data_IF_157692990096
#
_entry.id   IF_157692990096
#
_cell.length_a   1.000
_cell.length_b   1.000
_cell.length_c   1.000
_cell.angle_alpha   90.00
_cell.angle_beta   90.00
_cell.angle_gamma   90.00
#
_symmetry.space_group_name_H-M   'P 1'
#
loop_
_entity.id
_entity.type
_entity.pdbx_description
1 polymer ?
#
# COMPACT_ATOMS: atom_id res chain seq x y z
N UNK A 1 -1.44 6.90 -15.48
CA UNK A 1 -0.73 5.79 -14.52
C UNK A 1 1.43 5.72 -14.75
N UNK A 2 1.46 5.55 -13.04
CA UNK A 2 2.93 6.52 -12.69
C UNK A 2 3.64 5.05 -13.05
N UNK A 3 4.75 5.48 -14.44
CA UNK A 3 6.00 4.35 -14.48
C UNK A 3 7.17 4.48 -13.56
N UNK A 4 7.15 3.85 -12.54
CA UNK A 4 8.42 4.22 -11.86
C UNK A 4 9.56 2.41 -12.55
N UNK A 5 10.68 3.15 -13.02
CA UNK A 5 11.60 2.08 -13.53
C UNK A 5 12.53 1.92 -12.77
N UNK A 6 12.78 0.67 -12.55
CA UNK A 6 14.32 0.52 -11.61
C UNK A 6 15.33 0.38 -12.81
N UNK A 7 16.52 1.08 -13.00
CA UNK A 7 17.48 0.22 -13.44
C UNK A 7 18.37 -0.69 -13.17
N UNK A 8 18.18 -2.03 -13.79
CA UNK A 8 18.81 -2.96 -13.12
C UNK A 8 20.75 -3.10 -13.91
N UNK A 9 21.23 -3.90 -13.36
CA UNK A 9 23.11 -3.91 -13.38
C UNK A 9 23.28 -4.39 -14.73
N UNK A 10 21.93 -5.39 -15.72
CA UNK A 10 22.69 -5.97 -16.93
C UNK A 10 21.60 -5.32 -17.97
N UNK A 11 21.39 -3.82 -18.23
CA UNK A 11 21.04 -3.32 -19.34
C UNK A 11 19.55 -3.76 -19.07
N UNK A 12 18.36 -4.16 -18.35
CA UNK A 12 17.65 -4.45 -18.37
C UNK A 12 16.48 -3.63 -17.20
N UNK A 13 15.52 -3.40 -17.36
CA UNK A 13 14.76 -2.47 -16.21
C UNK A 13 13.69 -3.05 -16.08
N UNK A 14 13.37 -2.70 -14.39
CA UNK A 14 12.00 -3.34 -14.10
C UNK A 14 11.19 -1.77 -13.91
N UNK A 15 9.83 -2.65 -14.48
CA UNK A 15 9.20 -1.28 -14.43
C UNK A 15 7.91 -1.74 -13.40
N UNK A 16 7.29 -1.00 -12.52
CA UNK A 16 6.03 -0.52 -12.00
C UNK A 16 5.40 0.34 -12.74
N UNK A 17 4.42 -0.50 -12.32
CA UNK A 17 2.89 1.21 -12.66
C UNK A 17 2.07 1.56 -11.19
N UNK A 18 2.02 2.31 -10.45
CA UNK A 18 0.99 2.85 -9.85
C UNK A 18 -0.03 2.95 -9.99
N UNK A 19 -1.34 2.98 -9.52
CA UNK A 19 -2.75 2.60 -9.46
C UNK A 19 -3.40 3.68 -9.32
N UNK A 20 -2.59 4.85 -9.57
CA UNK A 20 -3.15 6.60 -10.06
C UNK A 20 -1.96 7.25 -11.37
N UNK A 21 -2.76 8.21 -11.91
CA UNK A 21 -2.09 8.55 -13.18
C UNK A 21 -0.99 9.68 -12.96
N UNK A 22 -1.13 10.42 -11.86
CA UNK A 22 0.40 11.63 -11.72
C UNK A 22 0.34 12.17 -10.07
N UNK A 23 1.47 11.68 -10.10
CA UNK A 23 2.08 11.93 -8.41
C UNK A 23 1.97 13.58 -7.84
N UNK A 24 1.18 14.55 -9.45
CA UNK A 24 1.37 15.55 -8.67
C UNK A 24 -0.24 16.21 -8.41
N UNK A 25 -0.81 16.14 -8.86
CA UNK A 25 -2.14 15.78 -8.98
C UNK A 25 -3.02 14.86 -7.95
N UNK A 26 -2.75 13.87 -7.90
CA UNK A 26 -3.25 12.40 -7.10
C UNK A 26 -3.63 12.80 -5.77
N UNK A 27 -4.24 12.56 -4.98
CA UNK A 27 -4.69 12.55 -3.45
C UNK A 27 -3.55 11.40 -3.41
N UNK A 28 -3.59 10.36 -3.98
CA UNK A 28 -2.99 9.10 -3.41
C UNK A 28 -1.55 8.94 -2.91
N UNK A 29 -0.94 8.57 -2.35
CA UNK A 29 0.57 8.14 -2.27
C UNK A 29 0.59 6.93 -1.87
N UNK A 30 2.25 6.11 -2.11
CA UNK A 30 2.16 5.13 -1.83
C UNK A 30 3.52 4.73 -0.59
N UNK A 31 4.00 4.04 0.25
CA UNK A 31 4.92 3.84 0.93
C UNK A 31 6.24 3.19 0.53
N UNK A 32 6.97 3.59 -0.35
CA UNK A 32 8.08 2.97 -0.69
C UNK A 32 9.39 2.86 -0.29
N UNK A 33 9.95 1.35 0.21
CA UNK A 33 11.25 1.97 0.88
C UNK A 33 12.39 1.74 0.24
N UNK A 34 13.36 2.47 1.05
CA UNK A 34 14.76 2.64 0.39
C UNK A 34 15.52 1.59 0.80
N UNK A 35 16.39 1.07 0.14
CA UNK A 35 17.57 0.71 0.28
C UNK A 35 17.25 -0.57 0.63
N UNK A 36 17.36 -1.74 -0.63
CA UNK A 36 18.32 -2.92 -0.56
C UNK A 36 19.46 -2.68 0.31
N UNK A 37 20.04 -3.12 1.19
CA UNK A 37 21.48 -3.52 1.94
C UNK A 37 22.68 -3.26 1.05
N UNK A 38 23.51 -2.66 1.12
CA UNK A 38 24.64 -1.83 0.35
C UNK A 38 25.56 -3.70 0.13
N UNK A 39 25.40 -4.42 0.69
CA UNK A 39 25.53 -5.95 0.64
C UNK A 39 25.38 -6.65 -0.54
N UNK A 40 24.17 -6.22 -0.56
CA UNK A 40 23.02 -6.83 -1.65
C UNK A 40 23.25 -6.25 -2.92
N UNK A 41 23.60 -4.96 -3.24
CA UNK A 41 24.11 -4.44 -4.40
C UNK A 41 25.75 -4.63 -4.65
N UNK A 42 26.43 -4.46 -3.58
CA UNK A 42 27.66 -5.56 -4.35
C UNK A 42 27.45 -7.02 -4.94
N UNK A 43 26.95 -7.47 -4.17
CA UNK A 43 26.83 -9.06 -5.07
C UNK A 43 25.75 -9.21 -6.52
N UNK A 44 24.77 -8.12 -6.27
CA UNK A 44 23.77 -8.22 -7.30
C UNK A 44 23.82 -7.54 -8.79
N UNK A 45 24.80 -6.16 -8.04
CA UNK A 45 25.02 -4.96 -8.81
C UNK A 45 23.73 -4.11 -9.27
N UNK A 46 23.10 -4.43 -8.59
CA UNK A 46 21.32 -3.78 -8.74
C UNK A 46 21.64 -2.60 -7.47
N UNK A 47 20.98 -1.06 -8.29
CA UNK A 47 21.21 0.13 -7.40
C UNK A 47 19.60 0.11 -7.50
N UNK A 48 18.98 -0.92 -6.60
CA UNK A 48 17.65 0.20 -6.38
C UNK A 48 17.40 0.43 -5.02
N UNK A 49 16.83 1.70 -5.51
CA UNK A 49 17.33 2.99 -4.23
C UNK A 49 15.88 3.02 -3.57
N UNK A 50 14.60 2.45 -4.30
CA UNK A 50 13.66 2.15 -3.34
C UNK A 50 12.90 1.34 -4.27
N UNK A 51 12.16 0.54 -3.40
CA UNK A 51 11.08 -0.39 -3.67
C UNK A 51 9.84 -0.41 -3.96
N UNK A 52 8.85 0.06 -4.73
CA UNK A 52 7.66 0.58 -4.57
C UNK A 52 6.61 -0.82 -3.94
N UNK A 53 5.81 -0.43 -3.02
CA UNK A 53 5.01 -2.08 -1.85
C UNK A 53 3.85 -2.20 -2.79
N UNK A 54 3.37 -1.00 -3.36
CA UNK A 54 2.09 -0.61 -4.15
C UNK A 54 1.90 -0.67 -5.69
N UNK A 55 1.16 -1.58 -6.76
CA UNK A 55 1.09 -1.40 -8.35
C UNK A 55 -0.18 -1.37 -8.48
N UNK A 56 -0.17 -1.15 -9.64
CA UNK A 56 -1.60 -1.46 -10.68
C UNK A 56 -1.74 -3.29 -10.30
N UNK A 57 -3.33 -3.43 -11.02
CA UNK A 57 -3.23 -4.25 -10.90
C UNK A 57 -4.97 -4.15 -11.87
N UNK A 58 -4.61 -5.32 -13.31
CA UNK A 58 -5.27 -5.16 -14.30
C UNK A 58 -6.92 -6.00 -13.80
N UNK A 59 -6.59 -7.00 -12.50
CA UNK A 59 -7.89 -7.26 -12.03
C UNK A 59 -8.82 -6.46 -10.87
N UNK A 60 -9.85 -5.95 -11.62
CA UNK A 60 -10.42 -4.86 -10.90
C UNK A 60 -11.82 -5.46 -11.14
N UNK A 61 -12.95 -4.40 -10.52
CA UNK A 61 -14.47 -4.61 -10.43
C UNK A 61 -15.07 -3.71 -11.65
N UNK A 62 -13.79 -2.11 -11.18
CA UNK A 62 -14.55 -1.52 -12.76
C UNK A 62 -13.45 -0.58 -13.15
N UNK A 63 -13.59 0.03 -14.18
CA UNK A 63 -12.55 0.70 -15.30
C UNK A 63 -11.97 -0.37 -15.29
N UNK A 64 -10.41 -0.27 -15.33
CA UNK A 64 -9.55 -0.95 -15.87
C UNK A 64 -8.92 -1.21 -15.12
N UNK A 65 -8.48 -0.88 -13.87
CA UNK A 65 -7.30 -1.34 -12.66
C UNK A 65 -7.90 -0.88 -11.24
N UNK A 66 -7.55 -2.17 -10.50
CA UNK A 66 -7.35 -1.76 -9.09
C UNK A 66 -5.48 -1.47 -8.11
N UNK A 67 -6.10 -0.97 -7.38
CA UNK A 67 -4.59 -1.02 -6.63
C UNK A 67 -4.24 -2.13 -5.58
N UNK A 68 -3.02 -3.06 -6.35
CA UNK A 68 -2.53 -3.90 -5.30
C UNK A 68 -1.20 -3.64 -4.12
N UNK A 69 -1.28 -3.82 -2.87
CA UNK A 69 -0.67 -3.27 -2.06
C UNK A 69 -0.04 -4.54 -1.22
N UNK A 70 1.04 -4.93 -1.35
CA UNK A 70 1.77 -6.12 -1.39
C UNK A 70 3.09 -6.16 0.46
N UNK A 71 2.59 -6.44 1.24
CA UNK A 71 3.92 -6.95 1.59
C UNK A 71 5.49 -7.23 0.90
N UNK A 72 6.61 -6.49 1.40
CA UNK A 72 8.11 -7.02 1.51
C UNK A 72 8.51 -7.18 1.85
N UNK A 73 9.60 -7.80 1.83
CA UNK A 73 10.86 -7.98 2.68
C UNK A 73 12.31 -7.51 1.74
N UNK A 74 12.60 -6.31 2.48
CA UNK A 74 13.83 -5.74 2.03
C UNK A 74 14.76 -6.04 3.09
N UNK A 75 15.41 -6.51 2.82
CA UNK A 75 16.56 -7.32 2.89
C UNK A 75 17.85 -7.47 2.41
N UNK A 76 18.30 -8.74 3.47
CA UNK A 76 19.72 -9.32 2.53
C UNK A 76 18.60 -10.53 1.85
N UNK A 77 19.00 -10.80 0.49
CA UNK A 77 18.45 -11.57 -0.19
C UNK A 77 19.64 -12.90 -0.16
N UNK A 78 19.31 -14.70 0.07
CA UNK A 78 20.21 -14.95 0.43
C UNK A 78 20.24 -16.37 -0.87
N UNK A 79 20.89 -17.20 -0.89
CA UNK A 79 20.30 -18.09 -2.48
C UNK A 79 19.67 -19.40 -1.53
N UNK A 80 19.60 -19.42 -0.26
CA UNK A 80 19.03 -20.05 0.23
C UNK A 80 17.77 -20.08 0.69
N UNK A 81 16.92 -19.37 0.20
CA UNK A 81 15.47 -19.18 -0.34
C UNK A 81 14.80 -18.23 0.50
N UNK A 82 15.64 -18.01 2.18
CA UNK A 82 14.66 -17.26 3.06
C UNK A 82 15.32 -15.36 3.29
N UNK A 83 15.11 -14.37 2.91
CA UNK A 83 14.93 -13.20 3.23
C UNK A 83 15.78 -13.16 4.49
N UNK A 84 17.00 -12.81 4.65
CA UNK A 84 17.22 -12.35 6.15
C UNK A 84 17.18 -11.02 6.24
N UNK A 85 15.88 -10.22 6.46
CA UNK A 85 15.88 -8.55 6.62
C UNK A 85 14.12 -8.34 7.37
N UNK A 86 14.24 -6.99 7.09
CA UNK A 86 12.76 -6.41 7.41
C UNK A 86 11.66 -6.29 6.56
N UNK A 87 10.96 -7.24 7.17
CA UNK A 87 9.73 -6.94 6.37
C UNK A 87 8.62 -5.86 6.24
N UNK A 88 8.53 -5.35 5.40
CA UNK A 88 6.80 -4.19 5.12
C UNK A 88 5.93 -4.14 5.02
N UNK A 89 4.77 -3.66 5.74
CA UNK A 89 3.45 -3.84 4.90
C UNK A 89 3.41 -2.96 3.98
N UNK A 90 3.25 -2.85 2.84
CA UNK A 90 2.76 -1.96 1.76
C UNK A 90 1.91 -1.24 2.15
N UNK A 91 1.35 0.10 1.67
CA UNK A 91 0.31 1.14 1.83
C UNK A 91 0.32 2.02 0.91
N UNK A 92 -1.14 2.44 0.79
CA UNK A 92 -1.51 3.28 -0.43
C UNK A 92 -2.27 3.92 0.78
N UNK A 93 -1.90 5.47 0.74
CA UNK A 93 -2.75 6.24 1.68
C UNK A 93 -3.16 8.04 0.98
N UNK A 94 -4.02 8.54 1.23
CA UNK A 94 -4.01 10.29 1.33
C UNK A 94 -3.24 11.18 1.61
N UNK A 95 -1.69 11.42 0.95
CA UNK A 95 -1.32 12.70 1.56
C UNK A 95 0.07 12.34 0.94
N UNK A 96 1.36 12.48 1.37
CA UNK A 96 2.29 12.70 0.41
C UNK A 96 3.50 11.78 1.36
N UNK A 97 4.35 11.09 0.23
CA UNK A 97 5.26 10.06 1.00
C UNK A 97 6.79 11.20 0.73
N UNK A 98 7.57 10.91 1.55
CA UNK A 98 8.87 11.34 1.28
C UNK A 98 9.92 10.66 0.47
N UNK A 99 11.22 10.77 0.27
CA UNK A 99 11.88 9.53 -0.20
C UNK A 99 12.19 8.67 0.48
N UNK A 100 12.36 8.68 1.55
CA UNK A 100 12.57 7.23 3.19
C UNK A 100 11.22 6.76 3.20
N UNK A 101 9.87 7.12 2.32
CA UNK A 101 9.42 6.44 2.28
C UNK A 101 8.16 6.83 4.00
N UNK A 102 8.44 8.02 4.62
CA UNK A 102 7.78 8.21 5.54
C UNK A 102 6.30 8.87 5.21
N UNK A 103 5.72 9.10 5.49
CA UNK A 103 4.04 9.66 5.20
C UNK A 103 3.62 10.78 6.28
N UNK A 104 3.12 11.78 6.41
CA UNK A 104 1.82 12.62 7.50
C UNK A 104 0.64 12.20 6.65
N UNK A 105 0.36 11.82 8.25
CA UNK A 105 -1.22 11.96 8.29
C UNK A 105 -2.58 13.39 7.72
N UNK A 106 -1.57 13.89 7.31
CA UNK A 106 -2.51 15.40 6.68
C UNK A 106 -3.64 15.14 6.03
N UNK A 107 -3.43 14.30 5.71
CA UNK A 107 -4.23 14.14 4.25
C UNK A 107 -4.69 14.77 3.13
N UNK A 108 -5.56 15.14 2.45
CA UNK A 108 -6.04 16.13 1.42
C UNK A 108 -6.88 17.10 1.90
N UNK A 109 -7.76 18.15 1.57
CA UNK A 109 -8.56 19.13 1.87
C UNK A 109 -9.58 18.34 1.41
N UNK A 110 -11.00 18.47 2.43
CA UNK A 110 -12.37 17.79 2.14
C UNK A 110 -13.13 18.63 3.24
N UNK A 111 -14.37 18.65 2.71
CA UNK A 111 -15.45 19.35 3.19
C UNK A 111 -16.93 18.87 3.46
N UNK A 112 -16.94 17.81 2.68
CA UNK A 112 -18.19 16.76 3.46
C UNK A 112 -18.00 15.72 4.51
N UNK A 113 -19.22 15.31 4.14
CA UNK A 113 -19.73 14.50 6.10
C UNK A 113 -20.29 13.49 5.11
N UNK A 114 -19.76 12.42 4.74
CA UNK A 114 -20.29 11.25 4.51
C UNK A 114 -20.83 10.31 5.33
N UNK A 115 -21.75 9.46 5.32
CA UNK A 115 -22.59 8.65 5.95
C UNK A 115 -21.73 7.37 6.60
N UNK A 116 -20.77 6.55 5.41
CA UNK A 116 -20.45 5.56 5.13
C UNK A 116 -19.35 5.74 4.25
N UNK A 117 -18.06 4.62 4.64
CA UNK A 117 -17.20 4.22 3.89
C UNK A 117 -17.07 2.94 3.04
N UNK A 118 -16.77 2.62 2.07
CA UNK A 118 -17.08 1.48 1.35
C UNK A 118 -15.96 0.87 0.16
N UNK A 119 -15.56 0.25 0.05
CA UNK A 119 -14.65 0.35 -0.90
C UNK A 119 -14.69 -1.94 -1.28
N UNK A 120 -14.27 -1.85 -2.48
CA UNK A 120 -14.04 -3.52 -2.88
C UNK A 120 -13.15 -4.02 -2.78
N UNK A 121 -12.91 -5.51 -2.11
CA UNK A 121 -11.26 -6.02 -1.72
C UNK A 121 -11.33 -7.51 -2.31
N UNK A 122 -9.96 -7.95 -2.84
CA UNK A 122 -9.44 -8.94 -2.59
C UNK A 122 -8.40 -9.17 -1.37
N UNK A 123 -8.23 -10.35 -0.50
CA UNK A 123 -6.92 -10.24 0.20
C UNK A 123 -6.56 -11.32 0.67
N UNK A 124 -5.21 -11.96 -0.04
CA UNK A 124 -4.38 -13.20 0.74
C UNK A 124 -3.73 -12.74 1.80
N UNK A 125 -3.86 -13.25 2.97
CA UNK A 125 -3.29 -12.86 4.13
C UNK A 125 -1.77 -13.57 4.25
N UNK A 126 -1.22 -13.57 4.54
CA UNK A 126 0.16 -14.73 5.10
C UNK A 126 -0.03 -15.18 7.05
N UNK A 127 -0.37 -16.75 6.82
CA UNK A 127 -0.60 -16.96 8.18
C UNK A 127 -2.20 -16.58 8.36
N UNK A 128 -2.37 -16.03 9.49
CA UNK A 128 -3.50 -15.49 10.13
C UNK A 128 -3.47 -14.15 10.03
N UNK A 129 -2.80 -12.85 9.24
CA UNK A 129 -2.61 -11.75 9.30
C UNK A 129 -3.39 -10.97 8.83
N UNK A 130 -4.07 -9.91 9.20
CA UNK A 130 -5.15 -9.24 8.84
C UNK A 130 -4.48 -7.71 8.05
N UNK A 131 -5.57 -7.54 7.06
CA UNK A 131 -5.39 -6.50 6.37
C UNK A 131 -6.02 -4.55 7.55
N UNK A 132 -5.17 -4.04 7.20
CA UNK A 132 -5.44 -2.63 8.30
C UNK A 132 -5.99 -1.23 7.01
N UNK A 133 -7.56 -0.84 7.49
CA UNK A 133 -7.92 0.39 6.84
C UNK A 133 -8.30 1.31 7.70
N UNK A 134 -7.86 2.71 7.33
CA UNK A 134 -8.38 3.89 8.37
C UNK A 134 -8.75 4.77 7.11
N UNK A 135 -9.93 5.34 7.82
CA UNK A 135 -10.36 6.55 7.36
C UNK A 135 -11.08 7.47 8.39
N UNK A 136 -10.35 8.98 8.17
CA UNK A 136 -10.24 10.09 9.16
C UNK A 136 -10.70 11.32 8.82
N UNK A 137 -11.87 11.74 9.23
CA UNK A 137 -11.66 13.21 9.27
C UNK A 137 -11.32 14.25 9.82
N UNK A 138 -10.57 15.26 9.75
CA UNK A 138 -10.44 16.38 10.55
C UNK A 138 -10.82 17.65 10.06
N UNK A 139 -11.34 18.91 11.36
CA UNK A 139 -11.75 20.18 11.38
C UNK A 139 -10.45 20.98 10.63
N UNK A 140 -10.60 22.13 10.39
CA UNK A 140 -9.60 23.15 10.02
C UNK A 140 -8.36 23.64 11.08
N UNK A 141 -8.39 23.05 12.15
CA UNK A 141 -7.71 22.95 13.20
C UNK A 141 -6.91 21.83 13.35
N UNK A 142 -7.17 20.88 12.36
CA UNK A 142 -6.41 19.49 12.70
C UNK A 142 -6.98 18.75 13.54
N UNK A 143 -7.93 18.40 14.74
CA UNK A 143 -8.82 17.85 15.15
C UNK A 143 -9.26 16.33 14.57
N UNK A 144 -9.32 15.41 15.27
CA UNK A 144 -10.27 14.48 14.41
C UNK A 144 -11.50 14.47 14.79
N UNK A 145 -12.06 14.61 13.58
CA UNK A 145 -14.30 15.23 14.00
C UNK A 145 -14.84 13.49 13.89
N UNK A 146 -14.25 12.50 12.94
CA UNK A 146 -14.76 11.39 12.62
C UNK A 146 -13.49 10.06 12.70
N UNK A 147 -12.90 9.14 13.07
CA UNK A 147 -12.11 7.92 12.52
C UNK A 147 -13.10 6.22 12.64
N UNK A 148 -12.60 6.00 11.81
CA UNK A 148 -12.79 4.11 11.25
C UNK A 148 -11.77 3.78 11.29
N UNK A 149 -11.11 2.38 12.24
CA UNK A 149 -9.71 1.97 11.91
C UNK A 149 -10.04 0.99 11.96
N UNK A 150 -10.15 -0.34 10.91
CA UNK A 150 -9.95 -1.78 11.24
C UNK A 150 -8.89 -2.56 10.86
N UNK A 151 -8.51 -3.57 11.42
CA UNK A 151 -7.61 -4.54 11.48
C UNK A 151 -8.48 -5.96 11.00
N UNK A 152 -9.28 -5.82 10.26
CA UNK A 152 -10.20 -7.30 10.02
C UNK A 152 -9.45 -7.41 8.79
N UNK A 153 -10.24 -8.60 7.91
CA UNK A 153 -10.81 -8.55 6.78
C UNK A 153 -10.23 -10.63 6.46
N UNK A 154 -11.16 -11.23 6.55
CA UNK A 154 -10.50 -12.74 6.10
C UNK A 154 -10.11 -12.85 4.88
N UNK A 155 -9.26 -14.07 4.57
CA UNK A 155 -9.10 -14.36 2.94
C UNK A 155 -9.82 -13.81 2.22
N UNK A 156 -10.35 -13.51 0.86
CA UNK A 156 -11.08 -13.32 0.25
C UNK A 156 -10.47 -13.48 -1.35
N UNK A 157 -10.60 -14.68 -1.81
CA UNK A 157 -10.38 -14.72 -3.09
C UNK A 157 -11.01 -13.71 -4.53
N UNK A 158 -12.24 -13.82 -4.06
CA UNK A 158 -13.27 -12.94 -4.85
C UNK A 158 -13.58 -11.63 -4.39
N UNK A 159 -13.83 -10.57 -5.58
CA UNK A 159 -13.98 -9.26 -5.06
C UNK A 159 -15.26 -9.17 -3.71
N UNK A 160 -14.55 -8.69 -2.48
CA UNK A 160 -15.65 -9.00 -1.50
C UNK A 160 -15.74 -7.15 -0.94
N UNK A 161 -17.15 -6.81 -0.75
CA UNK A 161 -17.33 -5.39 -0.36
C UNK A 161 -17.01 -5.22 0.98
N UNK A 162 -16.16 -4.43 1.37
CA UNK A 162 -16.17 -4.06 3.40
C UNK A 162 -17.27 -2.48 2.93
N UNK A 163 -17.82 -2.48 4.09
CA UNK A 163 -18.96 -0.78 4.04
C UNK A 163 -18.57 -1.21 5.95
N UNK A 164 -18.80 0.40 6.49
CA UNK A 164 -18.85 0.81 7.67
C UNK A 164 -18.90 1.94 7.85
N UNK A 165 -19.93 2.55 8.91
CA UNK A 165 -21.14 3.50 8.91
C UNK A 165 -19.50 4.15 10.02
N UNK A 166 -19.91 5.60 9.45
CA UNK A 166 -18.81 6.88 10.05
C UNK A 166 -19.45 7.40 10.97
N UNK A 167 -19.15 7.19 12.41
CA UNK A 167 -19.33 8.04 13.95
C UNK A 167 -18.63 9.56 13.83
N UNK A 168 -19.51 10.25 13.05
CA UNK A 168 -19.05 11.70 13.73
C UNK A 168 -19.27 12.02 14.91
N UNK A 169 -17.95 12.81 15.70
CA UNK A 169 -18.15 12.59 16.97
C UNK A 169 -18.71 13.99 17.83
N UNK A 170 -18.21 14.86 16.30
CA UNK A 170 -18.82 16.52 16.62
C UNK A 170 -19.97 16.97 15.05
N UNK A 171 -20.74 17.26 15.23
CA UNK A 171 -21.63 17.65 14.27
C UNK A 171 -21.52 19.18 14.07
N UNK A 172 -21.43 19.71 15.06
CA UNK A 172 -20.83 21.10 15.06
C UNK A 172 -19.80 21.58 14.19
N UNK A 173 -18.66 20.96 14.38
CA UNK A 173 -17.70 20.89 13.39
C UNK A 173 -17.51 20.87 12.40
N UNK A 174 -16.81 21.82 11.28
CA UNK A 174 -16.91 21.40 9.81
C UNK A 174 -15.48 20.15 9.50
N UNK A 175 -16.00 19.79 8.38
CA UNK A 175 -15.05 18.38 7.64
C UNK A 175 -13.97 19.69 7.21
N UNK A 176 -12.70 19.54 7.38
CA UNK A 176 -11.33 20.11 6.38
C UNK A 176 -10.40 19.40 5.77
N UNK A 177 -10.43 18.18 6.44
CA UNK A 177 -9.82 17.16 5.70
C UNK A 177 -9.94 15.63 5.73
N UNK A 178 -9.41 14.94 4.82
CA UNK A 178 -9.44 13.64 5.13
C UNK A 178 -8.50 13.16 4.86
N UNK A 179 -8.02 11.57 5.50
CA UNK A 179 -7.32 10.89 5.47
C UNK A 179 -7.80 9.16 5.46
N UNK A 180 -7.48 8.55 4.32
CA UNK A 180 -7.28 7.35 4.23
C UNK A 180 -6.58 6.73 4.09
N UNK A 181 -6.10 5.46 4.95
CA UNK A 181 -4.80 4.43 4.46
C UNK A 181 -5.40 3.00 4.62
N UNK A 182 -4.94 2.24 3.38
CA UNK A 182 -4.82 1.12 3.42
C UNK A 182 -3.20 0.37 3.57
N UNK A 183 -3.27 -0.90 4.09
CA UNK A 183 -2.21 -1.53 4.59
C UNK A 183 -2.46 -3.10 4.42
N UNK A 184 -1.79 -3.91 3.57
CA UNK A 184 -1.47 -5.13 2.97
C UNK A 184 -1.12 -6.13 4.66
N UNK A 185 -0.75 -5.68 5.58
CA UNK A 185 -1.10 -5.81 7.01
C UNK A 185 -0.64 -5.20 8.25
N UNK A 186 -1.63 -5.03 9.20
CA UNK A 186 -1.93 -4.53 10.46
C UNK A 186 -0.25 -5.27 11.15
N UNK A 187 0.40 -6.23 11.25
CA UNK A 187 1.42 -6.30 12.09
C UNK A 187 2.67 -5.32 11.71
N UNK A 188 3.23 -5.32 12.76
CA UNK A 188 4.54 -4.30 12.41
C UNK A 188 5.94 -4.85 12.20
N UNK A 189 5.72 -6.43 12.22
CA UNK A 189 6.37 -7.23 11.42
C UNK A 189 6.14 -8.66 10.74
N UNK A 190 5.22 -8.37 9.82
CA UNK A 190 4.59 -8.88 8.78
C UNK A 190 5.58 -10.08 7.96
N UNK A 191 5.04 -11.46 7.79
CA UNK A 191 5.59 -12.55 6.86
C UNK A 191 5.38 -12.21 5.74
N UNK A 192 6.68 -13.16 5.50
CA UNK A 192 6.66 -13.35 4.06
C UNK A 192 6.28 -14.56 3.47
N UNK A 193 5.66 -15.14 2.28
CA UNK A 193 6.25 -16.12 1.37
C UNK A 193 7.52 -16.70 1.35
N UNK A 194 8.14 -17.75 1.54
CA UNK A 194 9.41 -18.00 0.96
C UNK A 194 9.55 -17.91 -1.01
N UNK A 195 8.54 -18.65 -0.88
CA UNK A 195 8.47 -19.76 -2.03
C UNK A 195 7.96 -18.57 -3.18
N UNK A 196 7.61 -16.60 -3.03
CA UNK A 196 7.32 -16.17 -3.66
C UNK A 196 8.55 -15.45 -3.89
N UNK A 197 8.42 -15.25 -5.45
CA UNK A 197 9.63 -14.59 -6.11
C UNK A 197 9.37 -13.41 -6.46
N UNK A 198 9.78 -11.90 -6.26
CA UNK A 198 9.66 -11.02 -7.19
C UNK A 198 10.56 -11.09 -7.84
N UNK A 199 10.81 -11.67 -9.04
CA UNK A 199 11.62 -11.69 -10.23
C UNK A 199 12.68 -10.45 -10.44
N UNK A 200 13.18 -9.62 -9.91
CA UNK A 200 14.10 -8.80 -10.02
C UNK A 200 15.01 -9.65 -11.09
N UNK A 201 14.33 -9.10 -12.82
CA UNK A 201 16.07 -9.22 -13.74
C UNK A 201 15.69 -10.63 -14.25
N UNK A 202 14.78 -11.23 -14.25
CA UNK A 202 15.05 -12.62 -14.64
C UNK A 202 16.12 -13.86 -14.26
N UNK A 203 16.70 -13.49 -12.78
CA UNK A 203 17.39 -14.03 -12.06
C UNK A 203 16.18 -15.00 -10.86
N UNK A 204 15.78 -15.96 -10.38
CA UNK A 204 15.19 -16.51 -9.51
C UNK A 204 16.30 -16.10 -8.38
N UNK A 205 17.08 -16.66 -8.10
CA UNK A 205 17.70 -16.65 -6.60
C UNK A 205 18.16 -15.18 -6.35
N UNK A 206 17.71 -14.00 -6.94
CA UNK A 206 17.07 -12.52 -6.29
C UNK A 206 16.26 -12.09 -6.41
N UNK A 207 15.35 -12.66 -6.02
CA UNK A 207 14.36 -12.14 -5.73
C UNK A 207 13.81 -11.69 -4.29
N UNK A 208 12.46 -10.81 -4.22
CA UNK A 208 12.36 -10.39 -3.31
C UNK A 208 11.06 -11.46 -2.67
N UNK A 209 10.62 -11.76 -1.15
CA UNK A 209 9.80 -12.15 -1.11
C UNK A 209 8.62 -11.16 -0.86
N UNK A 210 7.28 -11.74 -1.01
CA UNK A 210 6.18 -11.26 -0.66
C UNK A 210 5.21 -12.23 0.59
N UNK A 211 4.73 -10.52 1.33
CA UNK A 211 3.54 -11.39 2.84
C UNK A 211 2.20 -11.47 1.87
N UNK A 212 1.52 -10.74 2.72
CA UNK A 212 0.33 -10.46 2.58
C UNK A 212 -0.23 -9.41 1.33
N UNK A 213 -1.20 -9.66 0.59
CA UNK A 213 -1.87 -9.10 -0.57
C UNK A 213 -2.64 -8.46 -0.19
N UNK A 214 -2.89 -6.92 -0.40
CA UNK A 214 -4.21 -6.73 -0.39
C UNK A 214 -4.54 -5.81 -2.10
N UNK A 215 -5.85 -6.35 -2.68
CA UNK A 215 -6.30 -5.65 -3.77
C UNK A 215 -7.63 -4.61 -2.96
N UNK A 216 -7.48 -3.36 -3.85
CA UNK A 216 -8.63 -2.53 -3.49
C UNK A 216 -9.06 -1.72 -4.52
N UNK A 217 -10.25 -1.68 -4.75
CA UNK A 217 -11.28 -1.12 -5.77
C UNK A 217 -12.45 -0.47 -5.40
N UNK A 218 -13.02 0.03 -6.46
CA UNK A 218 -14.22 0.98 -5.74
C UNK A 218 -14.52 1.66 -4.47
N UNK A 219 -13.53 2.83 -4.17
CA UNK A 219 -13.54 3.14 -3.08
C UNK A 219 -14.72 4.21 -2.64
N UNK A 220 -15.85 4.69 -2.08
CA UNK A 220 -16.67 5.52 -2.16
C UNK A 220 -17.01 5.74 -1.05
N UNK A 221 -17.71 7.05 -0.80
CA UNK A 221 -18.49 8.04 0.15
C UNK A 221 -19.64 8.02 0.18
N UNK A 222 -20.40 7.45 0.77
CA UNK A 222 -21.62 7.35 0.74
C UNK A 222 -22.53 8.24 1.99
N UNK A 223 -23.58 8.99 1.00
CA UNK A 223 -24.23 10.04 1.87
C UNK A 223 -25.93 9.36 1.84
N UNK A 224 -25.87 9.60 2.87
CA UNK A 224 -28.03 9.50 3.30
C UNK A 224 -28.98 10.13 3.62
#
# INVERSE_FOLDING_TARGET
TIKISVALASDRTLDWYLPYADAGSSWWAVTSKKSMPTSIMATTKTSVKSFPTVAYSPDCTSGTKSAHIYTVNVGRFNTDAVASGTSYPGELFIGKADDSGNHSSDGHAFTSRPDKFTFKYKFSPKGSEKFYVKVEFKDAEGNVIAVKEDTEGPAAAEWTEYSTTLDWNDITRKAAGIYISFKSSSSGSPGINANSTLEVAGNSSQAGHFGSSLYVDDIELIYE
#
